data_IF_945309916978
#
_entry.id   IF_945309916978
#
_cell.length_a   1.000
_cell.length_b   1.000
_cell.length_c   1.000
_cell.angle_alpha   90.00
_cell.angle_beta   90.00
_cell.angle_gamma   90.00
#
_symmetry.space_group_name_H-M   'P 1'
#
loop_
_entity.id
_entity.type
_entity.pdbx_description
1 polymer ?
#
# COMPACT_ATOMS: atom_id res chain seq x y z
N UNK A 1 11.46 -54.52 -32.14
CA UNK A 1 12.14 -53.43 -32.23
C UNK A 1 11.21 -52.35 -32.86
N UNK A 2 10.30 -52.44 -33.28
CA UNK A 2 9.36 -51.08 -33.93
C UNK A 2 8.43 -50.94 -32.83
N UNK A 3 7.64 -52.09 -32.56
CA UNK A 3 6.87 -51.98 -31.29
C UNK A 3 6.87 -51.04 -30.02
N UNK A 4 7.82 -51.37 -30.04
CA UNK A 4 8.68 -51.13 -28.41
C UNK A 4 8.73 -49.24 -28.95
N UNK A 5 9.34 -49.39 -30.01
CA UNK A 5 9.83 -47.72 -30.23
C UNK A 5 8.71 -46.74 -30.17
N UNK A 6 7.47 -47.37 -30.65
CA UNK A 6 5.96 -46.81 -30.65
C UNK A 6 5.43 -46.52 -29.32
N UNK A 7 5.79 -47.61 -28.55
CA UNK A 7 4.88 -47.42 -27.71
C UNK A 7 6.20 -46.26 -26.44
N UNK A 8 7.49 -46.42 -26.51
CA UNK A 8 8.20 -45.53 -26.13
C UNK A 8 7.70 -43.97 -26.50
N UNK A 9 7.58 -43.54 -28.00
CA UNK A 9 7.46 -42.08 -28.26
C UNK A 9 5.84 -42.09 -27.67
N UNK A 10 4.81 -43.11 -27.76
CA UNK A 10 3.56 -42.22 -27.07
C UNK A 10 3.79 -42.25 -25.62
N UNK A 11 4.35 -42.87 -25.06
CA UNK A 11 4.56 -42.58 -23.41
C UNK A 11 5.82 -41.30 -22.90
N UNK A 12 6.51 -40.88 -24.19
CA UNK A 12 7.23 -39.69 -23.82
C UNK A 12 5.86 -38.38 -24.33
N UNK A 13 5.70 -38.76 -25.34
CA UNK A 13 4.39 -37.59 -25.85
C UNK A 13 3.37 -37.30 -24.57
N UNK A 14 3.01 -38.05 -24.09
CA UNK A 14 1.65 -38.36 -22.99
C UNK A 14 2.50 -37.25 -21.46
N UNK A 15 3.66 -37.81 -21.62
CA UNK A 15 4.47 -37.21 -20.07
C UNK A 15 4.62 -35.79 -20.81
N UNK A 16 5.13 -35.07 -22.18
CA UNK A 16 5.44 -33.92 -22.53
C UNK A 16 4.46 -33.37 -22.81
N UNK A 17 2.66 -33.84 -22.63
CA UNK A 17 1.63 -33.29 -22.96
C UNK A 17 0.81 -32.70 -21.46
N UNK A 18 1.28 -33.64 -20.53
CA UNK A 18 1.02 -33.67 -18.98
C UNK A 18 2.04 -32.37 -18.20
N UNK A 19 2.91 -32.08 -18.92
CA UNK A 19 3.37 -31.13 -18.18
C UNK A 19 3.37 -29.48 -18.54
N UNK A 20 2.43 -29.70 -19.97
CA UNK A 20 2.22 -28.18 -20.47
C UNK A 20 0.93 -27.96 -20.44
N UNK A 21 0.10 -28.81 -19.29
CA UNK A 21 -0.93 -28.12 -19.11
C UNK A 21 -0.90 -27.79 -17.19
N UNK A 22 0.01 -28.29 -16.88
CA UNK A 22 0.69 -27.72 -15.70
C UNK A 22 1.04 -25.86 -15.31
N UNK A 23 1.58 -25.76 -16.76
CA UNK A 23 2.11 -23.85 -17.28
C UNK A 23 1.04 -23.05 -16.68
N UNK A 24 -0.07 -22.85 -17.42
CA UNK A 24 -0.79 -21.95 -16.96
C UNK A 24 -1.75 -21.96 -15.96
N UNK A 25 -1.40 -22.96 -14.97
CA UNK A 25 -1.76 -22.43 -13.42
C UNK A 25 -1.24 -21.73 -12.61
N UNK A 26 0.18 -22.17 -13.30
CA UNK A 26 1.35 -21.95 -11.80
C UNK A 26 1.48 -20.10 -12.35
N UNK A 27 1.38 -19.98 -13.71
CA UNK A 27 1.79 -18.72 -14.39
C UNK A 27 0.48 -17.60 -13.76
N UNK A 28 -0.71 -18.21 -13.80
CA UNK A 28 -1.56 -17.57 -12.95
C UNK A 28 -1.26 -17.19 -11.20
N UNK A 29 -0.85 -18.15 -10.99
CA UNK A 29 -0.51 -18.51 -9.07
C UNK A 29 0.70 -16.48 -9.32
N UNK A 30 2.18 -17.29 -9.57
CA UNK A 30 3.21 -16.41 -9.63
C UNK A 30 2.95 -14.81 -10.51
N UNK A 31 1.82 -14.35 -11.41
CA UNK A 31 1.29 -13.40 -11.27
C UNK A 31 0.55 -12.82 -10.04
N UNK A 32 -0.53 -13.45 -9.87
CA UNK A 32 -1.32 -12.82 -8.45
C UNK A 32 -0.32 -12.95 -7.28
N UNK A 33 0.58 -13.27 -7.10
CA UNK A 33 1.70 -13.55 -6.03
C UNK A 33 2.76 -12.17 -6.21
N UNK A 34 3.20 -11.35 -7.55
CA UNK A 34 3.44 -10.47 -7.88
C UNK A 34 3.12 -9.55 -7.36
N UNK A 35 1.64 -9.41 -8.07
CA UNK A 35 0.76 -8.35 -8.58
C UNK A 35 -0.12 -8.12 -6.65
N UNK A 36 0.51 -8.87 -5.82
CA UNK A 36 -0.01 -9.05 -4.12
C UNK A 36 1.36 -8.41 -3.59
N UNK A 37 2.55 -8.71 -3.86
CA UNK A 37 3.12 -8.05 -3.64
C UNK A 37 3.91 -6.64 -3.73
N UNK A 38 3.89 -6.08 -5.05
CA UNK A 38 3.58 -4.90 -5.87
C UNK A 38 2.61 -3.78 -4.84
N UNK A 39 1.04 -3.72 -4.78
CA UNK A 39 0.20 -3.91 -3.86
C UNK A 39 1.00 -3.69 -2.70
N UNK A 40 1.59 -4.18 -1.47
CA UNK A 40 2.06 -4.45 -0.51
C UNK A 40 3.26 -3.22 -0.32
N UNK A 41 4.21 -3.41 -1.05
CA UNK A 41 5.45 -2.85 -1.28
C UNK A 41 4.57 -1.07 -1.72
N UNK A 42 3.87 -0.87 -2.10
CA UNK A 42 3.29 0.55 -2.21
C UNK A 42 2.61 0.64 -1.29
N UNK A 43 1.62 0.00 -0.27
CA UNK A 43 1.25 0.14 1.02
C UNK A 43 2.37 0.75 1.84
N UNK A 44 3.86 0.16 1.97
CA UNK A 44 4.69 -0.31 2.78
C UNK A 44 5.17 1.81 2.55
N UNK A 45 5.60 1.46 1.23
CA UNK A 45 6.25 2.97 0.89
C UNK A 45 5.80 4.11 0.98
N UNK A 46 4.09 4.48 0.99
CA UNK A 46 3.29 5.61 1.19
C UNK A 46 3.12 5.35 3.04
N UNK A 47 3.23 4.65 3.25
CA UNK A 47 3.35 4.39 5.33
C UNK A 47 4.57 5.05 5.86
N UNK A 48 5.68 4.49 5.30
CA UNK A 48 6.43 5.26 5.59
C UNK A 48 6.62 6.69 5.30
N UNK A 49 6.51 7.40 4.28
CA UNK A 49 6.28 8.76 3.56
C UNK A 49 5.71 9.72 4.37
N UNK A 50 4.29 9.04 4.64
CA UNK A 50 3.51 9.59 5.81
C UNK A 50 4.40 9.83 7.33
N UNK A 51 4.74 9.08 7.53
CA UNK A 51 5.62 8.94 9.18
C UNK A 51 6.52 10.26 8.79
N UNK A 52 7.38 10.22 7.69
CA UNK A 52 8.42 10.69 7.42
C UNK A 52 7.70 12.59 7.37
N UNK A 53 6.79 12.73 6.38
CA UNK A 53 6.35 13.76 6.53
C UNK A 53 5.79 14.35 7.99
N UNK A 54 5.42 13.18 9.03
CA UNK A 54 4.51 13.88 10.00
C UNK A 54 5.56 14.64 10.89
N UNK A 55 6.73 14.08 10.94
CA UNK A 55 7.60 14.37 11.51
C UNK A 55 8.93 15.62 10.97
N UNK A 56 8.47 15.85 9.89
CA UNK A 56 8.91 16.88 9.32
C UNK A 56 7.94 18.44 9.58
N UNK A 57 6.91 18.19 9.31
CA UNK A 57 5.43 19.06 9.81
C UNK A 57 5.49 19.28 11.41
N UNK A 58 6.34 18.39 12.14
CA UNK A 58 5.71 18.09 13.61
C UNK A 58 4.74 18.36 14.02
N UNK A 59 4.22 17.04 13.42
CA UNK A 59 2.24 16.47 13.78
C UNK A 59 1.51 18.32 13.29
N UNK A 60 1.11 18.67 11.99
CA UNK A 60 0.07 19.69 12.04
C UNK A 60 -1.21 19.17 12.71
N UNK A 61 -2.01 20.46 12.87
CA UNK A 61 -3.48 20.54 13.51
C UNK A 61 -4.27 19.41 12.79
N UNK A 62 -4.83 18.93 13.41
CA UNK A 62 -5.70 17.86 12.42
C UNK A 62 -7.07 18.75 11.84
N UNK A 63 -7.85 18.70 10.57
CA UNK A 63 -8.49 19.75 10.08
C UNK A 63 -9.85 17.95 9.58
N UNK A 64 -11.28 18.87 9.26
CA UNK A 64 -12.29 18.48 8.64
C UNK A 64 -11.56 17.63 7.20
N UNK A 65 -11.35 16.23 6.78
CA UNK A 65 -11.42 16.10 5.54
C UNK A 65 -12.09 15.58 4.74
N UNK A 66 -11.85 16.16 3.59
CA UNK A 66 -13.36 15.82 2.42
C UNK A 66 -12.40 15.38 1.57
N UNK A 67 -13.01 14.66 0.28
CA UNK A 67 -12.25 13.94 -1.05
C UNK A 67 -10.95 13.64 -0.97
N UNK A 68 -10.58 13.45 -2.32
CA UNK A 68 -9.23 13.15 -2.48
C UNK A 68 -8.10 14.15 -2.87
N UNK A 69 -6.97 14.21 -1.95
CA UNK A 69 -6.46 15.17 -2.15
C UNK A 69 -5.07 14.62 -3.50
N UNK A 70 -4.62 15.47 -3.97
CA UNK A 70 -3.46 15.34 -4.51
C UNK A 70 -2.12 15.69 -4.30
N UNK A 71 -0.93 14.86 -3.67
CA UNK A 71 0.04 15.20 -3.10
C UNK A 71 0.94 16.12 -4.17
N UNK A 72 0.52 16.19 -5.44
CA UNK A 72 1.36 16.89 -6.10
C UNK A 72 1.55 18.39 -6.00
N UNK A 73 -0.26 18.53 -5.84
CA UNK A 73 -0.43 19.96 -5.89
C UNK A 73 -0.83 20.73 -4.74
N UNK A 74 -0.93 19.95 -3.56
CA UNK A 74 -1.25 20.16 -2.40
C UNK A 74 -0.47 19.17 -1.29
N UNK A 75 -0.60 20.01 -0.12
CA UNK A 75 -0.07 19.42 1.24
C UNK A 75 -0.60 18.33 1.68
N UNK A 76 -0.19 17.53 2.44
CA UNK A 76 -0.55 16.72 3.17
C UNK A 76 -1.34 17.16 4.16
N UNK A 77 -2.65 16.53 4.88
CA UNK A 77 -3.79 16.85 5.67
C UNK A 77 -3.66 15.61 6.66
N UNK A 78 -3.79 15.88 8.19
CA UNK A 78 -4.50 14.66 9.67
C UNK A 78 -5.83 14.86 9.43
N UNK A 79 -6.65 14.29 9.28
CA UNK A 79 -8.55 14.46 9.91
C UNK A 79 -8.60 14.15 10.81
N UNK A 80 -9.44 14.59 11.39
CA UNK A 80 -10.42 14.54 12.75
C UNK A 80 -11.17 13.63 12.67
N UNK A 81 -11.49 12.67 11.59
CA UNK A 81 -12.30 11.55 12.17
C UNK A 81 -11.64 10.45 11.66
N UNK A 82 -12.10 9.02 11.78
CA UNK A 82 -11.45 7.76 11.00
C UNK A 82 -12.02 7.67 10.27
N UNK A 83 -11.55 6.58 9.59
CA UNK A 83 -12.03 5.96 8.46
C UNK A 83 -13.40 4.99 8.81
N UNK A 84 -14.85 5.07 8.33
CA UNK A 84 -15.46 3.94 8.29
C UNK A 84 -15.37 2.51 7.81
N UNK A 85 -14.81 2.13 6.88
CA UNK A 85 -14.19 1.38 6.15
C UNK A 85 -12.86 1.02 5.67
N UNK A 86 -11.75 0.98 6.72
CA UNK A 86 -10.64 1.31 6.31
C UNK A 86 -9.55 0.02 5.65
N UNK A 87 -10.70 -1.46 5.44
CA UNK A 87 -10.56 -2.37 4.98
C UNK A 87 -10.16 -2.18 3.35
N UNK A 88 -11.67 -1.47 2.64
CA UNK A 88 -12.19 -1.44 1.62
C UNK A 88 -11.71 0.24 0.70
N UNK A 89 -10.67 0.24 0.29
CA UNK A 89 -9.94 0.93 -0.41
C UNK A 89 -10.71 1.29 -2.10
N UNK A 90 -11.02 2.06 -3.01
CA UNK A 90 -10.72 3.19 -2.49
C UNK A 90 -11.07 4.43 -1.68
N UNK A 91 -11.23 5.03 -0.40
CA UNK A 91 -11.58 5.74 0.64
C UNK A 91 -12.09 7.08 -0.55
N UNK A 92 -13.06 7.38 0.54
CA UNK A 92 -13.96 8.76 -0.15
C UNK A 92 -12.81 9.95 0.07
N UNK A 93 -12.23 10.20 1.60
CA UNK A 93 -11.05 10.74 1.86
C UNK A 93 -9.81 10.08 2.50
N UNK A 94 -9.17 10.70 1.53
CA UNK A 94 -7.68 9.98 0.91
C UNK A 94 -7.11 11.22 0.08
N UNK A 95 -5.76 10.67 0.45
CA UNK A 95 -3.97 11.72 -0.55
C UNK A 95 -3.68 10.62 -1.51
N UNK A 96 -3.86 10.61 -2.48
CA UNK A 96 -3.07 10.26 -3.36
C UNK A 96 -1.75 11.09 -4.10
N UNK A 97 -1.35 10.07 -5.24
CA UNK A 97 -0.30 10.65 -6.33
C UNK A 97 0.98 11.54 -5.10
N UNK A 98 1.16 10.28 -4.49
CA UNK A 98 2.43 10.80 -3.42
C UNK A 98 4.11 10.57 -4.22
N UNK A 99 4.71 11.54 -4.01
CA UNK A 99 5.44 11.70 -4.49
C UNK A 99 6.86 10.70 -3.94
N UNK A 100 6.95 9.57 -3.98
CA UNK A 100 6.88 8.28 -4.11
C UNK A 100 7.89 7.48 -5.29
N UNK A 101 8.76 6.72 -5.57
CA UNK A 101 9.53 6.04 -6.76
C UNK A 101 8.11 4.85 -7.20
N UNK A 102 7.44 4.83 -8.26
CA UNK A 102 6.66 4.05 -8.50
C UNK A 102 4.94 4.34 -8.32
N UNK A 103 4.83 5.52 -7.39
CA UNK A 103 3.82 5.83 -7.50
C UNK A 103 3.56 6.94 -8.43
N UNK A 104 4.41 6.98 -9.37
CA UNK A 104 3.81 7.56 -10.51
C UNK A 104 2.58 7.38 -11.47
N UNK A 105 1.64 8.08 -11.31
CA UNK A 105 0.57 8.42 -12.06
C UNK A 105 1.40 8.50 -13.39
N UNK A 106 1.46 7.34 -14.49
CA UNK A 106 1.53 7.69 -16.11
C UNK A 106 0.44 8.76 -16.54
N UNK A 107 0.36 9.46 -16.98
CA UNK A 107 0.07 10.85 -17.13
C UNK A 107 -1.55 10.39 -17.63
N UNK A 108 -2.21 9.27 -17.36
CA UNK A 108 -3.55 8.41 -17.54
C UNK A 108 -3.75 7.41 -16.81
N UNK A 109 -3.32 7.04 -15.86
CA UNK A 109 -2.85 5.92 -15.35
C UNK A 109 -3.59 6.02 -13.19
N UNK A 110 -4.48 5.33 -12.78
CA UNK A 110 -4.70 5.41 -11.16
C UNK A 110 -3.47 5.26 -10.17
N UNK A 111 -3.77 6.12 -9.47
CA UNK A 111 -2.31 6.13 -8.24
C UNK A 111 -2.23 4.57 -7.63
N UNK A 112 -1.18 4.16 -7.06
CA UNK A 112 -0.54 2.91 -7.02
C UNK A 112 -0.61 2.89 -5.53
N UNK A 113 -1.04 4.18 -4.86
CA UNK A 113 -0.46 3.93 -3.21
C UNK A 113 -2.16 5.61 -2.72
N UNK A 114 -2.64 5.63 -1.52
CA UNK A 114 -3.29 5.80 -1.06
C UNK A 114 -3.12 5.94 0.31
N UNK A 115 -2.90 7.73 1.19
CA UNK A 115 -3.27 7.21 2.64
C UNK A 115 -4.08 7.92 3.27
N UNK A 116 -4.45 7.94 4.51
CA UNK A 116 -5.08 8.43 5.14
C UNK A 116 -4.65 8.88 6.96
N UNK A 117 -4.54 9.82 7.28
CA UNK A 117 -3.71 10.11 8.57
C UNK A 117 -4.80 10.61 9.21
N UNK A 118 -5.36 9.82 10.44
CA UNK A 118 -6.09 10.58 11.79
C UNK A 118 -5.23 10.76 13.04
N UNK A 119 -5.66 12.02 13.82
CA UNK A 119 -5.19 11.91 14.92
C UNK A 119 -6.08 11.58 15.96
N UNK A 120 -5.51 10.28 16.84
CA UNK A 120 -6.58 9.63 18.00
C UNK A 120 -6.47 10.00 19.04
N UNK A 121 -5.27 10.86 19.42
CA UNK A 121 -5.46 11.72 20.83
C UNK A 121 -3.85 11.70 21.15
N UNK A 122 -3.47 12.11 22.59
CA UNK A 122 -2.33 12.19 23.41
C UNK A 122 -2.08 10.73 23.75
N UNK A 123 -0.74 10.33 23.76
CA UNK A 123 -0.13 9.28 24.83
C UNK A 123 -0.49 9.62 25.99
N UNK A 124 -0.31 8.13 26.61
CA UNK A 124 -0.21 8.31 28.88
C UNK A 124 0.84 9.34 28.93
N UNK A 125 0.55 10.59 28.92
CA UNK A 125 1.27 11.95 29.96
C UNK A 125 1.38 13.08 28.86
N UNK A 126 0.24 12.94 27.94
CA UNK A 126 -0.31 14.70 27.81
C UNK A 126 1.08 15.18 26.77
N UNK A 127 2.45 14.57 26.68
CA UNK A 127 3.48 15.39 25.33
C UNK A 127 3.77 14.57 24.28
N UNK A 128 2.85 13.55 24.17
CA UNK A 128 2.86 13.07 22.96
C UNK A 128 1.44 12.51 22.10
N UNK A 129 1.73 13.26 20.99
CA UNK A 129 0.57 13.22 20.25
C UNK A 129 0.42 11.77 19.17
N UNK A 130 -0.78 11.35 19.24
CA UNK A 130 -0.72 10.24 18.98
C UNK A 130 -1.61 9.87 17.40
N UNK A 131 -0.96 9.37 16.08
CA UNK A 131 -1.78 10.01 14.78
C UNK A 131 -1.80 7.97 14.30
N UNK A 132 -2.75 7.82 13.39
CA UNK A 132 -2.93 6.69 13.03
C UNK A 132 -2.91 6.71 11.54
N UNK A 133 -1.72 6.35 10.75
CA UNK A 133 -1.60 6.28 9.36
C UNK A 133 -2.30 4.70 8.95
N UNK A 134 -3.17 5.04 8.02
CA UNK A 134 -3.73 4.09 7.09
C UNK A 134 -3.12 4.14 5.50
N UNK A 135 -2.06 3.39 4.75
CA UNK A 135 -1.90 3.14 4.06
C UNK A 135 -2.62 2.11 2.91
N UNK A 136 -2.93 2.55 1.88
CA UNK A 136 -3.58 1.44 0.88
C UNK A 136 -2.51 1.10 -0.14
N UNK A 137 -1.79 0.40 -0.98
CA UNK A 137 -1.37 0.09 -2.30
C UNK A 137 -2.22 -1.01 -2.75
N UNK A 138 -2.06 -0.34 -4.31
CA UNK A 138 -2.94 -1.04 -5.20
C UNK A 138 -1.43 -1.78 -6.25
N UNK A 139 -2.77 -3.10 -7.06
CA UNK A 139 -1.71 -3.79 -7.95
C UNK A 139 -1.17 -3.10 -9.10
N UNK A 140 -0.92 -3.41 -10.62
CA UNK A 140 -0.83 -2.97 -11.71
C UNK A 140 -1.87 -1.96 -12.42
N UNK A 141 -3.40 -2.54 -12.26
CA UNK A 141 -4.57 -1.66 -12.42
C UNK A 141 -4.91 -0.67 -11.51
N UNK A 142 -4.01 0.18 -10.52
CA UNK A 142 -4.07 0.79 -9.91
C UNK A 142 -5.49 1.00 -9.18
N UNK A 143 -6.27 2.11 -7.80
CA UNK A 143 -7.21 2.44 -7.72
C UNK A 143 -7.92 2.25 -8.11
N UNK A 144 -8.46 2.04 -9.27
CA UNK A 144 -9.63 1.62 -10.06
C UNK A 144 -9.73 -0.03 -10.41
N UNK A 145 -8.60 -0.22 -10.60
CA UNK A 145 -8.69 -1.61 -11.23
C UNK A 145 -8.61 -3.07 -10.03
N UNK A 146 -9.36 -3.82 -10.01
CA UNK A 146 -9.51 -4.58 -8.52
C UNK A 146 -8.39 -5.73 -8.72
N UNK A 147 -7.43 -6.36 -8.90
CA UNK A 147 -6.33 -7.37 -9.39
C UNK A 147 -6.20 -7.60 -7.90
N UNK A 148 -5.15 -6.20 -7.33
CA UNK A 148 -4.60 -6.97 -5.95
C UNK A 148 -4.91 -5.10 -5.20
N UNK A 149 -4.83 -5.56 -3.75
CA UNK A 149 -4.66 -4.37 -2.83
C UNK A 149 -4.55 -4.45 -1.49
N UNK A 150 -3.37 -3.85 -0.71
CA UNK A 150 -3.01 -4.39 0.45
C UNK A 150 -3.43 -2.62 1.09
N UNK A 151 -3.78 -3.09 2.07
CA UNK A 151 -4.25 -2.10 3.47
C UNK A 151 -3.18 -2.28 4.39
N UNK A 152 -2.31 -1.39 4.63
CA UNK A 152 -1.52 -1.18 6.36
C UNK A 152 -1.56 -0.35 6.82
N UNK A 153 -1.86 -0.73 8.48
CA UNK A 153 -2.21 0.17 9.38
C UNK A 153 -1.08 0.47 10.23
N UNK A 154 -0.50 1.90 10.50
CA UNK A 154 0.39 1.75 11.68
C UNK A 154 -0.50 3.32 13.13
N UNK A 155 0.38 2.97 13.20
CA UNK A 155 0.40 4.02 15.13
C UNK A 155 1.77 4.57 14.96
N UNK A 156 1.36 6.00 15.06
CA UNK A 156 2.62 6.89 14.63
C UNK A 156 2.88 7.48 16.15
N UNK A 157 3.26 7.85 17.20
CA UNK A 157 3.64 9.25 18.22
C UNK A 157 4.62 9.94 18.19
N UNK A 158 5.09 11.15 17.89
CA UNK A 158 5.17 12.32 18.19
C UNK A 158 5.64 12.95 18.95
N UNK A 159 6.63 13.33 19.59
CA UNK A 159 6.77 13.78 20.66
C UNK A 159 6.93 15.11 20.51
N UNK A 160 6.24 16.16 21.11
CA UNK A 160 6.14 17.98 20.85
C UNK A 160 6.95 18.42 21.62
N UNK A 161 7.65 17.82 22.94
CA UNK A 161 8.54 18.07 23.90
C UNK A 161 9.82 18.51 23.95
N UNK A 162 10.56 19.34 23.98
CA UNK A 162 11.65 19.31 24.50
C UNK A 162 11.76 19.31 25.86
N UNK A 163 12.18 18.21 26.70
CA UNK A 163 12.88 17.34 27.69
C UNK A 163 13.40 18.68 28.48
N UNK A 164 13.57 19.75 29.13
CA UNK A 164 14.48 20.67 29.89
C UNK A 164 15.54 19.31 30.49
N UNK A 165 16.66 19.42 30.69
CA UNK A 165 17.60 18.68 31.10
C UNK A 165 18.17 19.41 32.26
N UNK A 166 17.70 20.87 32.51
CA UNK A 166 18.53 21.68 32.82
C UNK A 166 19.43 21.47 34.24
N UNK A 167 20.26 21.52 34.41
CA UNK A 167 21.31 21.40 35.64
C UNK A 167 21.19 20.98 36.82
N UNK A 168 22.31 20.08 37.07
CA UNK A 168 22.49 20.12 38.24
C UNK A 168 23.76 19.73 37.98
#
# INVERSE_FOLDING_TARGET
MLLFALFLTIALGALGVAMMRGVPVRERIAGNVTDKQRALRAAEDALRYAEGWLVQERGVASVPCAGAIDARVSSLRVCTRPLTDPTRPPWPERIENLPLPGNQPDANGPSRSAIHIVEVGMARGGLDRVFQITAAGYGPAGATGTTAVAVLRSTFSLSTAARNLGAH
#
